data_IF_575594534631
#
_entry.id   IF_575594534631
#
_cell.length_a   1.000
_cell.length_b   1.000
_cell.length_c   1.000
_cell.angle_alpha   90.00
_cell.angle_beta   90.00
_cell.angle_gamma   90.00
#
_symmetry.space_group_name_H-M   'P 1'
#
loop_
_entity.id
_entity.type
_entity.pdbx_description
1 polymer ?
#
# COMPACT_ATOMS: atom_id res chain seq x y z
N UNK A 1 -11.50 -25.06 -67.99
CA UNK A 1 -11.34 -24.05 -66.78
C UNK A 1 -10.98 -24.57 -65.62
N UNK A 2 -9.86 -25.32 -65.69
CA UNK A 2 -9.50 -26.05 -64.04
C UNK A 2 -7.91 -26.45 -64.06
N UNK A 3 -7.23 -25.88 -64.66
CA UNK A 3 -5.60 -26.16 -64.73
C UNK A 3 -5.80 -24.37 -63.66
N UNK A 4 -5.80 -23.49 -64.61
CA UNK A 4 -5.86 -22.25 -63.74
C UNK A 4 -6.13 -21.99 -61.97
N UNK A 5 -7.01 -23.02 -61.87
CA UNK A 5 -7.48 -22.78 -60.56
C UNK A 5 -7.02 -23.35 -59.19
N UNK A 6 -5.80 -24.65 -59.55
CA UNK A 6 -5.21 -25.52 -58.76
C UNK A 6 -3.72 -24.70 -58.54
N UNK A 7 -3.56 -23.73 -59.58
CA UNK A 7 -1.91 -22.83 -59.35
C UNK A 7 -2.38 -22.15 -58.02
N UNK A 8 -2.98 -21.76 -58.28
CA UNK A 8 -3.45 -20.00 -57.88
C UNK A 8 -3.71 -20.22 -55.79
N UNK A 9 -4.34 -21.94 -55.53
CA UNK A 9 -4.33 -22.36 -54.16
C UNK A 9 -2.52 -23.18 -53.51
N UNK A 10 -2.13 -23.26 -54.75
CA UNK A 10 -0.86 -24.19 -54.30
C UNK A 10 -0.21 -22.96 -53.37
N UNK A 11 0.15 -21.47 -54.75
CA UNK A 11 0.85 -20.64 -53.96
C UNK A 11 0.29 -19.69 -52.61
N UNK A 12 -1.27 -19.70 -52.49
CA UNK A 12 -1.10 -19.25 -51.40
C UNK A 12 -1.11 -20.35 -50.04
N UNK A 13 -1.53 -21.70 -50.48
CA UNK A 13 -0.95 -22.12 -49.26
C UNK A 13 0.53 -22.74 -48.74
N UNK A 14 1.36 -22.63 -49.71
CA UNK A 14 2.90 -22.77 -49.51
C UNK A 14 2.80 -20.86 -48.36
N UNK A 15 2.33 -19.89 -48.75
CA UNK A 15 2.35 -18.91 -48.24
C UNK A 15 2.30 -18.61 -46.85
N UNK A 16 1.08 -19.34 -46.67
CA UNK A 16 0.36 -19.41 -45.05
C UNK A 16 0.97 -20.30 -44.24
N UNK A 17 1.59 -21.46 -44.89
CA UNK A 17 2.74 -22.09 -43.58
C UNK A 17 4.16 -21.78 -43.95
N UNK A 18 4.54 -20.94 -44.37
CA UNK A 18 5.76 -20.37 -44.25
C UNK A 18 5.77 -18.98 -43.66
N UNK A 19 4.36 -18.42 -43.31
CA UNK A 19 3.92 -17.42 -42.10
C UNK A 19 3.58 -17.79 -40.63
N UNK A 20 3.23 -19.30 -40.97
CA UNK A 20 3.31 -19.92 -39.46
C UNK A 20 4.40 -20.71 -38.84
N UNK A 21 5.36 -20.60 -39.44
CA UNK A 21 6.67 -21.05 -38.56
C UNK A 21 7.93 -19.77 -38.67
N UNK A 22 7.72 -18.41 -38.56
CA UNK A 22 8.60 -17.13 -38.23
C UNK A 22 8.19 -16.19 -37.41
N UNK A 23 6.79 -16.73 -36.43
CA UNK A 23 6.95 -16.13 -35.23
C UNK A 23 6.49 -17.11 -34.04
N UNK A 24 6.82 -18.24 -34.13
CA UNK A 24 7.48 -18.43 -32.64
C UNK A 24 8.59 -17.48 -32.17
N UNK A 25 8.42 -16.45 -32.33
CA UNK A 25 9.05 -15.32 -31.39
C UNK A 25 8.91 -16.40 -29.99
N UNK A 26 9.52 -16.92 -29.21
CA UNK A 26 10.01 -17.47 -27.82
C UNK A 26 9.50 -16.19 -27.38
N UNK A 27 8.42 -15.55 -27.16
CA UNK A 27 8.20 -14.85 -25.74
C UNK A 27 8.87 -15.69 -24.74
N UNK A 28 10.24 -15.41 -24.98
CA UNK A 28 10.88 -15.66 -23.60
C UNK A 28 9.74 -15.21 -21.92
N UNK A 29 8.39 -15.94 -21.89
CA UNK A 29 8.35 -15.03 -20.75
C UNK A 29 9.63 -15.35 -19.45
N UNK A 30 9.48 -13.85 -19.15
CA UNK A 30 10.73 -14.16 -18.18
C UNK A 30 10.19 -14.81 -16.69
N UNK A 31 11.08 -15.88 -16.67
CA UNK A 31 10.82 -16.54 -15.47
C UNK A 31 10.78 -16.06 -14.11
N UNK A 32 11.35 -15.05 -14.34
CA UNK A 32 10.91 -14.22 -13.22
C UNK A 32 9.97 -13.41 -12.98
N UNK A 33 9.18 -12.73 -14.34
CA UNK A 33 7.92 -12.28 -14.65
C UNK A 33 6.61 -13.28 -13.90
N UNK A 34 6.96 -14.61 -14.57
CA UNK A 34 6.17 -15.63 -13.95
C UNK A 34 6.06 -15.97 -12.19
N UNK A 35 7.58 -15.52 -11.78
CA UNK A 35 7.82 -15.89 -9.89
C UNK A 35 6.86 -14.80 -9.67
N UNK A 36 6.95 -13.57 -10.45
CA UNK A 36 6.48 -12.24 -9.78
C UNK A 36 5.11 -12.33 -9.53
N UNK A 37 4.65 -13.03 -11.04
CA UNK A 37 2.59 -13.00 -10.71
C UNK A 37 2.25 -14.25 -9.65
N UNK A 38 3.60 -15.15 -9.53
CA UNK A 38 2.73 -16.18 -8.52
C UNK A 38 3.42 -15.96 -7.21
N UNK A 39 3.91 -14.59 -6.64
CA UNK A 39 4.43 -14.32 -5.47
C UNK A 39 3.23 -13.42 -4.96
N UNK A 40 2.42 -12.77 -6.45
CA UNK A 40 1.67 -11.79 -6.08
C UNK A 40 0.05 -12.54 -5.97
N UNK A 41 0.04 -13.57 -6.70
CA UNK A 41 -1.07 -14.23 -6.16
C UNK A 41 -1.41 -15.29 -5.35
N UNK A 42 -0.02 -15.25 -4.53
CA UNK A 42 -0.18 -16.30 -3.09
C UNK A 42 -0.47 -15.63 -2.57
N UNK A 43 0.20 -14.09 -2.45
CA UNK A 43 -0.05 -13.31 -1.12
C UNK A 43 -1.38 -13.01 -1.37
N UNK A 44 -2.18 -12.46 -2.40
CA UNK A 44 -3.50 -12.41 -2.44
C UNK A 44 -4.36 -13.49 -2.07
N UNK A 45 -3.82 -14.74 -2.77
CA UNK A 45 -4.95 -16.24 -2.09
C UNK A 45 -4.30 -16.15 -0.22
N UNK A 46 -3.77 -16.01 0.43
CA UNK A 46 -2.97 -16.04 1.55
C UNK A 46 -3.79 -15.16 2.51
N UNK A 47 -3.98 -14.03 1.73
CA UNK A 47 -4.50 -12.42 3.00
C UNK A 47 -5.92 -12.57 2.70
N UNK A 48 -6.66 -13.41 1.33
CA UNK A 48 -7.99 -13.62 1.66
C UNK A 48 -8.75 -14.88 2.86
N UNK A 49 -7.65 -15.97 2.83
CA UNK A 49 -8.20 -16.48 4.01
C UNK A 49 -7.86 -16.18 5.09
N UNK A 50 -6.67 -15.63 5.25
CA UNK A 50 -6.43 -15.38 7.01
C UNK A 50 -6.29 -13.98 7.06
N UNK A 51 -7.68 -13.63 6.80
CA UNK A 51 -8.44 -12.18 7.38
C UNK A 51 -8.35 -11.76 8.16
N UNK A 52 -7.81 -12.49 8.95
CA UNK A 52 -7.55 -11.85 10.69
C UNK A 52 -5.93 -11.36 11.08
N UNK A 53 -6.25 -10.70 10.60
CA UNK A 53 -3.91 -9.86 10.49
C UNK A 53 -3.49 -10.10 11.97
N UNK A 54 -3.99 -10.16 13.00
CA UNK A 54 -3.43 -9.44 14.03
C UNK A 54 -3.99 -10.82 15.01
N UNK A 55 -2.98 -12.33 14.24
CA UNK A 55 -3.45 -13.59 15.32
C UNK A 55 -2.32 -14.30 14.98
N UNK A 56 -2.00 -15.08 15.89
CA UNK A 56 -0.33 -15.67 15.93
C UNK A 56 -0.56 -16.79 14.87
N UNK A 57 -1.62 -17.46 14.31
CA UNK A 57 -1.97 -18.07 12.76
C UNK A 57 -1.41 -17.02 12.13
N UNK A 58 -1.59 -16.06 11.67
CA UNK A 58 -1.88 -14.74 10.32
C UNK A 58 0.17 -15.02 10.27
N UNK A 59 0.51 -14.08 11.32
CA UNK A 59 2.16 -14.27 11.46
C UNK A 59 2.64 -15.41 11.64
N UNK A 60 2.28 -16.74 11.92
CA UNK A 60 3.14 -17.81 11.77
C UNK A 60 3.05 -17.90 10.39
N UNK A 61 1.99 -17.98 9.51
CA UNK A 61 1.58 -18.07 8.00
C UNK A 61 2.70 -17.92 7.18
N UNK A 62 2.70 -15.96 7.42
CA UNK A 62 3.12 -15.31 6.39
C UNK A 62 4.75 -15.38 6.88
N UNK A 63 5.46 -15.68 7.75
CA UNK A 63 6.43 -16.01 7.80
C UNK A 63 6.99 -16.78 7.27
N UNK A 64 6.39 -18.35 7.52
CA UNK A 64 6.35 -19.39 6.68
C UNK A 64 6.33 -18.86 5.10
N UNK A 65 5.50 -18.49 4.29
CA UNK A 65 5.26 -17.91 3.20
C UNK A 65 6.58 -16.87 2.63
N UNK A 66 7.26 -16.28 3.71
CA UNK A 66 8.43 -15.35 2.89
C UNK A 66 9.95 -16.72 3.16
N UNK A 67 9.41 -17.29 4.33
CA UNK A 67 10.96 -18.06 4.66
C UNK A 67 10.51 -19.24 3.15
N UNK A 68 9.77 -19.78 2.37
CA UNK A 68 9.49 -20.57 1.51
C UNK A 68 9.96 -19.72 0.72
N UNK A 69 9.06 -18.32 0.05
CA UNK A 69 9.26 -17.89 -1.00
C UNK A 69 11.23 -17.11 -1.11
N UNK A 70 12.03 -17.14 0.00
CA UNK A 70 12.95 -16.69 0.43
C UNK A 70 14.18 -18.14 -0.38
N UNK A 71 13.82 -19.25 -0.20
CA UNK A 71 13.95 -20.36 -0.31
C UNK A 71 14.04 -20.28 -1.50
N UNK A 72 13.12 -20.25 -2.47
CA UNK A 72 12.67 -20.30 -3.87
C UNK A 72 13.65 -19.20 -4.47
N UNK A 73 13.88 -18.31 -4.03
CA UNK A 73 14.72 -17.47 -4.87
C UNK A 73 15.90 -17.78 -4.79
N UNK A 74 16.31 -17.95 -3.92
CA UNK A 74 17.81 -18.71 -3.37
C UNK A 74 18.33 -19.83 -4.38
N UNK A 75 17.35 -20.44 -5.26
CA UNK A 75 17.49 -21.73 -6.08
C UNK A 75 17.69 -21.42 -7.02
N UNK A 76 17.86 -20.22 -7.64
CA UNK A 76 18.29 -19.57 -9.07
C UNK A 76 19.58 -19.02 -9.34
N UNK A 77 20.01 -19.79 -10.19
CA UNK A 77 21.37 -19.32 -11.02
C UNK A 77 21.64 -17.25 -10.85
N UNK A 78 21.94 -16.45 -10.03
CA UNK A 78 21.82 -15.08 -10.54
C UNK A 78 22.66 -15.28 -11.62
N UNK A 79 23.97 -15.52 -12.29
CA UNK A 79 24.60 -15.03 -12.95
C UNK A 79 24.04 -15.73 -14.03
N UNK A 80 23.51 -16.66 -14.21
CA UNK A 80 22.72 -17.20 -15.28
C UNK A 80 21.39 -16.36 -16.08
N UNK A 81 21.20 -15.18 -15.16
CA UNK A 81 19.99 -14.34 -15.39
C UNK A 81 20.43 -13.24 -16.53
N UNK A 82 19.24 -12.91 -17.55
CA UNK A 82 19.62 -11.47 -18.78
C UNK A 82 19.56 -10.09 -17.32
N UNK A 83 19.78 -9.55 -17.90
CA UNK A 83 20.08 -8.15 -17.11
C UNK A 83 18.82 -7.79 -16.88
N UNK A 84 17.40 -8.00 -17.44
CA UNK A 84 16.08 -7.21 -17.32
C UNK A 84 16.19 -8.38 -16.23
N UNK A 85 15.97 -10.16 -16.33
CA UNK A 85 15.87 -10.92 -15.17
C UNK A 85 16.47 -10.55 -13.83
N UNK A 86 17.82 -9.66 -14.15
CA UNK A 86 18.33 -9.37 -12.56
C UNK A 86 17.86 -8.50 -11.91
N UNK A 87 17.09 -8.00 -12.77
CA UNK A 87 16.26 -6.42 -12.32
C UNK A 87 14.95 -7.11 -11.36
N UNK A 88 15.04 -8.20 -12.02
CA UNK A 88 13.25 -9.06 -11.83
C UNK A 88 13.77 -9.15 -10.31
N UNK A 89 14.86 -10.61 -10.08
CA UNK A 89 15.38 -10.94 -9.04
C UNK A 89 15.67 -9.96 -7.76
N UNK A 90 16.41 -8.92 -8.04
CA UNK A 90 16.69 -7.87 -6.80
C UNK A 90 15.45 -7.23 -6.46
N UNK A 91 14.49 -6.95 -7.27
CA UNK A 91 13.35 -6.29 -6.31
C UNK A 91 12.30 -7.12 -5.98
N UNK A 92 12.20 -8.50 -6.60
CA UNK A 92 11.46 -9.16 -5.66
C UNK A 92 12.15 -9.62 -4.34
N UNK A 93 13.41 -10.15 -4.21
CA UNK A 93 13.71 -10.27 -3.11
C UNK A 93 13.92 -9.49 -2.24
N UNK A 94 13.63 -8.05 -2.72
CA UNK A 94 13.90 -7.05 -1.67
C UNK A 94 12.16 -6.67 -1.28
N UNK A 95 11.28 -7.10 -1.94
CA UNK A 95 10.16 -7.44 -1.57
C UNK A 95 9.71 -8.32 -0.59
N UNK A 96 10.59 -9.52 -0.48
CA UNK A 96 10.34 -10.28 0.00
C UNK A 96 10.93 -9.85 1.39
N UNK A 97 12.15 -9.72 1.80
CA UNK A 97 13.03 -8.98 2.45
C UNK A 97 12.08 -7.75 3.31
N UNK A 98 11.56 -6.74 2.32
CA UNK A 98 11.25 -6.25 3.00
C UNK A 98 9.43 -6.56 3.94
N UNK A 99 8.68 -7.30 3.14
CA UNK A 99 7.31 -7.90 3.94
C UNK A 99 8.07 -8.93 5.08
N UNK A 100 8.57 -9.54 5.52
CA UNK A 100 9.48 -10.21 6.27
C UNK A 100 9.52 -9.10 7.46
N UNK A 101 10.38 -8.15 7.21
CA UNK A 101 10.90 -7.24 8.41
C UNK A 101 9.81 -6.81 9.07
N UNK A 102 9.01 -6.03 8.28
CA UNK A 102 7.81 -5.57 8.52
C UNK A 102 7.02 -6.27 9.53
N UNK A 103 6.64 -7.59 9.08
CA UNK A 103 5.62 -8.73 9.98
C UNK A 103 6.28 -9.18 11.06
N UNK A 104 7.68 -9.39 11.15
CA UNK A 104 8.39 -9.31 12.42
C UNK A 104 8.16 -8.57 13.52
N UNK A 105 8.54 -6.99 12.83
CA UNK A 105 8.23 -5.78 13.99
C UNK A 105 6.93 -6.14 14.39
N UNK A 106 5.34 -6.32 13.33
CA UNK A 106 4.40 -6.19 13.76
C UNK A 106 4.02 -7.65 14.75
N UNK A 107 5.08 -8.62 14.35
CA UNK A 107 4.40 -9.70 15.09
C UNK A 107 5.26 -9.28 16.76
N UNK A 108 6.32 -8.59 17.12
CA UNK A 108 7.09 -8.47 18.03
C UNK A 108 6.15 -7.94 18.78
N UNK A 109 5.23 -6.34 17.73
CA UNK A 109 4.34 -5.26 19.09
C UNK A 109 3.14 -6.50 19.39
N UNK A 110 2.29 -7.25 18.01
CA UNK A 110 1.46 -8.22 18.36
C UNK A 110 1.69 -8.81 19.92
N UNK A 111 2.93 -9.35 20.07
CA UNK A 111 2.93 -10.27 21.19
C UNK A 111 3.31 -9.68 22.79
N UNK A 112 3.49 -8.70 22.47
CA UNK A 112 3.59 -6.97 23.95
C UNK A 112 2.01 -7.33 24.42
N UNK A 113 1.50 -6.93 23.36
CA UNK A 113 -0.40 -7.13 23.81
C UNK A 113 -1.52 -8.20 23.34
N UNK A 114 -0.94 -9.05 23.51
CA UNK A 114 -1.93 -10.17 22.94
C UNK A 114 -2.32 -10.94 24.01
N UNK A 115 -2.25 -10.44 24.95
CA UNK A 115 -3.12 -10.90 26.20
C UNK A 115 -4.08 -9.95 26.38
N UNK A 116 -4.20 -9.06 25.17
CA UNK A 116 -5.93 -8.61 25.43
C UNK A 116 -6.74 -9.52 24.98
N UNK A 117 -6.45 -10.56 23.75
CA UNK A 117 -7.17 -11.44 22.93
C UNK A 117 -7.36 -13.11 24.16
N UNK A 118 -7.18 -12.32 25.00
CA UNK A 118 -7.78 -13.92 25.64
C UNK A 118 -8.86 -14.69 25.59
N UNK A 119 -9.33 -13.80 25.63
CA UNK A 119 -10.92 -14.10 25.91
C UNK A 119 -11.36 -14.92 24.76
N UNK A 120 -10.45 -14.77 23.24
CA UNK A 120 -10.69 -15.08 22.11
C UNK A 120 -10.73 -16.43 21.97
N UNK A 121 -9.81 -17.19 22.91
CA UNK A 121 -8.93 -18.41 22.43
C UNK A 121 -9.80 -19.48 21.90
N UNK A 122 -11.24 -19.68 22.43
CA UNK A 122 -11.79 -20.53 22.68
C UNK A 122 -12.88 -20.30 21.51
N UNK A 123 -13.22 -19.09 21.02
CA UNK A 123 -14.07 -19.03 19.22
C UNK A 123 -12.85 -19.11 18.43
N UNK A 124 -11.43 -19.29 18.07
CA UNK A 124 -11.00 -19.49 17.37
C UNK A 124 -10.64 -20.37 16.39
N UNK A 125 -11.11 -21.55 16.65
CA UNK A 125 -11.75 -22.66 16.16
C UNK A 125 -12.61 -22.80 15.30
N UNK A 126 -14.18 -22.09 15.54
CA UNK A 126 -15.34 -21.66 14.35
C UNK A 126 -14.73 -21.26 13.55
N UNK A 127 -13.56 -20.02 13.59
CA UNK A 127 -13.52 -18.51 12.56
C UNK A 127 -12.35 -20.03 11.73
N UNK A 128 -11.33 -20.28 12.60
CA UNK A 128 -10.39 -21.39 11.46
C UNK A 128 -11.41 -22.69 10.95
N UNK A 129 -12.37 -22.92 11.46
CA UNK A 129 -13.26 -24.33 10.96
C UNK A 129 -13.87 -23.82 9.49
N UNK A 130 -14.43 -22.43 9.67
CA UNK A 130 -15.78 -21.80 9.35
C UNK A 130 -14.76 -22.01 7.59
N UNK A 131 -13.54 -21.05 7.63
CA UNK A 131 -12.37 -21.37 6.21
C UNK A 131 -12.93 -22.80 4.90
N UNK A 132 -13.06 -24.13 5.70
CA UNK A 132 -13.67 -24.78 4.82
C UNK A 132 -15.27 -25.29 5.51
N UNK A 133 -15.93 -24.31 5.93
CA UNK A 133 -17.34 -24.68 5.69
C UNK A 133 -18.19 -25.68 6.97
N UNK A 134 -17.03 -25.82 8.05
CA UNK A 134 -17.92 -27.11 8.71
C UNK A 134 -18.31 -26.32 9.75
N UNK A 135 -19.73 -26.81 9.68
CA UNK A 135 -21.19 -27.07 10.68
C UNK A 135 -20.77 -26.93 12.17
N UNK A 136 -20.75 -25.35 12.73
CA UNK A 136 -20.83 -25.58 14.11
C UNK A 136 -21.82 -26.19 15.01
N UNK A 137 -21.52 -26.77 16.64
CA UNK A 137 -22.73 -26.54 17.26
C UNK A 137 -22.81 -25.24 17.70
N UNK A 138 -24.35 -25.21 17.23
CA UNK A 138 -25.15 -23.55 17.64
C UNK A 138 -25.34 -23.06 18.56
N UNK A 139 -25.60 -24.02 19.49
CA UNK A 139 -25.98 -24.26 20.67
C UNK A 139 -24.44 -23.90 21.76
N UNK A 140 -23.81 -25.07 21.59
CA UNK A 140 -22.24 -24.78 22.37
C UNK A 140 -21.72 -23.69 21.69
N UNK A 141 -21.71 -22.63 20.38
CA UNK A 141 -21.01 -21.87 20.20
C UNK A 141 -21.84 -20.77 20.47
N UNK A 142 -23.00 -20.20 20.77
CA UNK A 142 -24.12 -19.38 21.72
C UNK A 142 -23.20 -18.97 22.94
N UNK A 143 -23.09 -20.78 23.77
CA UNK A 143 -22.49 -20.26 25.05
C UNK A 143 -20.96 -19.92 24.96
N UNK A 144 -20.23 -20.31 24.89
CA UNK A 144 -19.31 -19.70 23.95
C UNK A 144 -19.23 -18.40 23.98
N UNK A 145 -19.83 -17.69 22.99
CA UNK A 145 -20.10 -15.98 22.96
C UNK A 145 -20.04 -15.59 24.02
N UNK A 146 -21.33 -15.96 24.96
CA UNK A 146 -21.81 -15.45 26.38
C UNK A 146 -20.81 -15.21 27.38
N UNK A 147 -19.41 -16.39 27.17
CA UNK A 147 -19.08 -16.64 28.74
C UNK A 147 -17.68 -15.43 28.03
N UNK A 148 -17.33 -15.59 26.52
CA UNK A 148 -16.44 -14.58 26.07
C UNK A 148 -16.88 -13.08 26.63
N UNK A 149 -18.18 -12.67 26.19
CA UNK A 149 -18.32 -11.38 26.57
C UNK A 149 -18.22 -11.03 28.29
N UNK A 150 -18.54 -12.13 28.85
CA UNK A 150 -18.61 -11.97 30.47
C UNK A 150 -16.50 -11.87 30.79
N UNK A 151 -15.81 -12.51 29.97
CA UNK A 151 -14.27 -12.67 30.54
C UNK A 151 -13.85 -11.10 29.47
N UNK A 152 -14.54 -10.73 28.50
CA UNK A 152 -14.19 -9.30 28.12
C UNK A 152 -14.24 -8.34 29.23
N UNK A 153 -15.92 -8.22 29.47
CA UNK A 153 -15.99 -7.10 30.58
C UNK A 153 -15.16 -7.33 31.91
N UNK A 154 -14.58 -8.53 32.09
CA UNK A 154 -13.81 -8.59 33.72
C UNK A 154 -12.68 -8.26 32.92
N UNK A 155 -11.86 -8.72 32.31
CA UNK A 155 -10.29 -7.78 31.48
C UNK A 155 -10.68 -6.54 31.61
N UNK A 156 -11.55 -6.24 31.21
CA UNK A 156 -11.49 -4.53 30.70
C UNK A 156 -11.59 -3.88 32.07
N UNK A 157 -12.14 -4.25 33.14
CA UNK A 157 -12.16 -3.75 34.23
C UNK A 157 -10.51 -3.89 35.00
N UNK A 158 -9.99 -4.91 34.71
CA UNK A 158 -8.34 -5.25 34.92
C UNK A 158 -8.08 -4.29 34.38
N UNK A 159 -7.71 -4.28 33.00
CA UNK A 159 -6.71 -3.47 32.11
C UNK A 159 -6.80 -1.97 32.44
N UNK A 160 -7.88 -1.56 32.87
CA UNK A 160 -8.28 0.46 33.47
C UNK A 160 -7.15 0.40 34.41
N UNK A 161 -6.21 -0.74 35.44
CA UNK A 161 -6.09 -0.53 36.08
C UNK A 161 -4.33 -0.43 35.88
N UNK A 162 -4.04 -0.41 34.63
CA UNK A 162 -3.01 -1.22 33.90
C UNK A 162 -3.19 -0.74 32.61
N UNK A 163 -2.69 1.09 32.46
CA UNK A 163 -2.55 1.71 30.97
C UNK A 163 -0.86 1.00 29.98
N UNK A 164 -1.38 1.27 28.82
CA UNK A 164 0.20 0.69 28.34
C UNK A 164 0.99 1.87 28.51
N UNK A 165 2.11 1.73 27.75
CA UNK A 165 3.09 2.48 27.79
C UNK A 165 2.89 3.67 26.95
N UNK A 166 2.65 3.85 26.19
CA UNK A 166 2.14 4.42 24.66
C UNK A 166 1.11 4.60 23.96
N UNK A 167 0.40 5.45 23.27
CA UNK A 167 -0.12 5.60 22.21
C UNK A 167 -0.26 4.29 21.17
N UNK A 168 0.66 3.71 20.42
CA UNK A 168 1.70 3.09 20.00
C UNK A 168 1.16 1.90 20.30
N UNK A 169 1.25 1.23 21.31
CA UNK A 169 0.80 -0.05 22.23
C UNK A 169 -0.61 0.00 22.20
N UNK A 170 -1.40 1.15 22.73
CA UNK A 170 -2.67 0.82 22.82
C UNK A 170 -3.18 0.75 21.95
N UNK A 171 -3.20 1.40 20.51
CA UNK A 171 -3.69 1.32 19.37
C UNK A 171 -3.66 0.18 18.83
N UNK A 172 -2.22 -0.97 18.92
CA UNK A 172 -1.72 -2.57 18.92
C UNK A 172 -2.99 -3.22 19.33
N UNK A 173 -2.83 -2.86 20.23
CA UNK A 173 -4.09 -4.20 21.19
C UNK A 173 -5.29 -3.61 21.02
N UNK A 174 -5.65 -2.23 20.20
CA UNK A 174 -7.08 -2.12 19.81
C UNK A 174 -7.38 -2.86 18.57
N UNK A 175 -6.04 -3.00 18.02
CA UNK A 175 -6.06 -3.54 16.47
C UNK A 175 -6.69 -5.14 16.56
N UNK A 176 -6.09 -5.70 17.53
CA UNK A 176 -5.96 -6.85 17.67
C UNK A 176 -7.35 -7.58 18.15
N UNK A 177 -8.49 -6.76 18.50
CA UNK A 177 -9.41 -6.97 19.16
C UNK A 177 -10.40 -6.55 17.64
N UNK A 178 -10.15 -5.55 17.20
CA UNK A 178 -10.61 -5.60 15.73
C UNK A 178 -10.25 -6.36 14.67
N UNK A 179 -9.23 -6.78 14.84
CA UNK A 179 -8.88 -8.18 13.69
C UNK A 179 -9.96 -9.08 14.04
N UNK A 180 -9.87 -9.54 15.44
CA UNK A 180 -10.52 -10.58 15.64
C UNK A 180 -12.59 -11.05 15.63
N UNK A 181 -12.76 -9.31 15.66
CA UNK A 181 -14.06 -8.96 15.61
C UNK A 181 -14.22 -8.87 13.94
N UNK A 182 -13.32 -8.94 13.25
CA UNK A 182 -13.36 -8.67 11.83
C UNK A 182 -13.38 -10.32 11.46
N UNK A 183 -12.95 -10.90 11.70
CA UNK A 183 -12.67 -12.24 11.50
C UNK A 183 -13.88 -13.44 12.13
N UNK A 184 -14.34 -12.85 13.56
CA UNK A 184 -15.90 -13.42 13.92
C UNK A 184 -16.85 -13.16 12.83
N UNK A 185 -17.24 -11.68 12.60
CA UNK A 185 -18.21 -11.38 11.56
C UNK A 185 -18.24 -12.15 10.73
N UNK A 186 -16.87 -12.06 9.75
CA UNK A 186 -17.02 -12.88 8.50
C UNK A 186 -17.24 -14.21 8.76
N UNK A 187 -16.99 -15.39 9.40
CA UNK A 187 -17.74 -16.19 10.07
C UNK A 187 -18.75 -16.46 10.47
N UNK A 188 -19.52 -15.25 11.07
CA UNK A 188 -21.22 -15.49 11.44
C UNK A 188 -21.96 -15.36 10.38
N UNK A 189 -21.78 -14.28 9.24
CA UNK A 189 -21.85 -14.07 8.07
C UNK A 189 -22.07 -14.84 6.80
N UNK A 190 -20.97 -16.05 7.49
CA UNK A 190 -21.77 -17.47 6.50
C UNK A 190 -22.39 -17.92 6.89
N UNK A 191 -23.27 -17.88 8.06
CA UNK A 191 -23.93 -18.86 8.54
C UNK A 191 -25.08 -18.42 8.44
N UNK A 192 -25.29 -16.95 9.66
CA UNK A 192 -26.32 -16.23 9.61
C UNK A 192 -27.63 -16.10 8.53
N UNK A 193 -28.97 -16.41 8.47
CA UNK A 193 -29.86 -16.20 7.50
C UNK A 193 -29.56 -17.61 6.62
N UNK A 194 -28.90 -18.29 6.95
CA UNK A 194 -28.91 -19.80 5.63
C UNK A 194 -29.00 -20.91 6.54
N UNK A 195 -28.25 -20.95 7.75
CA UNK A 195 -28.54 -22.08 9.14
C UNK A 195 -29.56 -21.73 9.96
N UNK A 196 -30.94 -22.38 9.92
CA UNK A 196 -31.98 -21.83 11.15
C UNK A 196 -31.36 -21.88 11.98
N UNK A 197 -30.81 -23.47 12.77
CA UNK A 197 -30.86 -23.67 13.88
C UNK A 197 -29.45 -22.59 14.35
N UNK A 198 -28.33 -22.18 13.55
CA UNK A 198 -27.28 -21.42 14.06
C UNK A 198 -27.59 -20.00 13.98
N UNK A 199 -28.77 -19.20 13.27
CA UNK A 199 -29.57 -18.54 13.41
C UNK A 199 -30.34 -18.17 14.56
N UNK A 200 -30.74 -19.08 15.59
CA UNK A 200 -31.74 -19.30 16.38
C UNK A 200 -30.76 -18.95 17.17
N UNK A 201 -30.03 -19.31 17.48
CA UNK A 201 -28.85 -19.51 19.11
C UNK A 201 -28.26 -18.75 18.86
N UNK A 202 -27.66 -17.99 17.89
CA UNK A 202 -26.08 -17.33 17.52
C UNK A 202 -26.76 -15.79 17.61
N UNK A 203 -27.36 -15.49 17.01
CA UNK A 203 -27.76 -14.07 16.53
C UNK A 203 -27.45 -13.26 18.15
N UNK A 204 -28.20 -13.53 18.70
CA UNK A 204 -27.86 -12.59 20.18
C UNK A 204 -27.01 -12.75 20.69
N UNK A 205 -26.20 -13.78 20.72
CA UNK A 205 -24.80 -13.79 21.69
C UNK A 205 -23.90 -13.15 20.75
N UNK A 206 -23.68 -13.73 19.50
CA UNK A 206 -23.06 -12.39 18.36
C UNK A 206 -23.17 -11.25 18.53
N UNK A 207 -24.69 -10.16 18.28
CA UNK A 207 -25.03 -9.05 18.58
C UNK A 207 -24.16 -8.35 19.53
N UNK A 208 -24.31 -9.12 20.83
CA UNK A 208 -23.75 -8.75 22.44
C UNK A 208 -22.33 -8.51 22.39
N UNK A 209 -21.82 -9.76 21.78
CA UNK A 209 -19.95 -9.32 21.93
C UNK A 209 -19.99 -9.09 20.79
N UNK A 210 -20.14 -8.27 19.26
CA UNK A 210 -19.69 -7.65 18.47
C UNK A 210 -20.03 -6.17 19.47
N UNK A 211 -21.09 -6.03 19.85
CA UNK A 211 -21.05 -4.43 20.86
C UNK A 211 -19.81 -4.38 21.41
N UNK A 212 -19.55 -5.38 22.49
CA UNK A 212 -18.70 -5.39 23.47
C UNK A 212 -17.40 -5.15 22.73
N UNK A 213 -17.12 -6.03 21.84
CA UNK A 213 -15.65 -5.98 21.15
C UNK A 213 -15.37 -4.71 20.75
N UNK A 214 -16.41 -3.99 19.74
CA UNK A 214 -15.92 -2.35 19.79
C UNK A 214 -15.92 -1.60 21.39
N UNK A 215 -16.80 -1.62 21.75
CA UNK A 215 -16.33 -0.83 22.80
C UNK A 215 -14.94 -1.02 23.92
N UNK A 216 -14.89 -2.42 24.03
CA UNK A 216 -13.30 -2.52 24.20
C UNK A 216 -12.11 -2.50 23.46
N UNK A 217 -11.94 -2.90 22.26
CA UNK A 217 -11.04 -1.22 21.49
C UNK A 217 -11.36 -0.38 21.25
N UNK A 218 -11.90 0.12 21.30
CA UNK A 218 -11.94 1.74 21.80
C UNK A 218 -11.44 2.20 23.55
N UNK A 219 -11.89 1.65 24.44
CA UNK A 219 -11.50 1.63 25.68
C UNK A 219 -9.78 1.29 25.25
N UNK A 220 -9.33 -0.38 24.92
CA UNK A 220 -7.83 0.13 24.62
C UNK A 220 -6.87 1.02 24.01
N UNK A 221 -7.64 1.45 23.07
CA UNK A 221 -7.05 2.63 22.22
C UNK A 221 -6.44 3.81 23.28
N UNK A 222 -7.78 4.16 24.11
CA UNK A 222 -7.40 5.03 24.77
C UNK A 222 -6.81 5.23 26.19
N UNK A 223 -6.36 3.56 26.18
CA UNK A 223 -5.90 3.52 27.71
C UNK A 223 -4.72 3.38 27.69
N UNK A 224 -3.55 4.43 27.59
CA UNK A 224 -2.55 4.45 27.84
C UNK A 224 -1.89 5.81 28.61
N UNK A 225 -0.74 6.33 28.89
CA UNK A 225 -0.03 6.82 30.35
C UNK A 225 0.20 8.04 29.64
N UNK A 226 -1.11 9.22 29.89
CA UNK A 226 -0.77 10.59 29.42
C UNK A 226 0.49 10.93 28.78
N UNK A 227 2.09 10.72 29.61
CA UNK A 227 2.98 11.64 28.94
C UNK A 227 3.45 10.51 27.92
N UNK A 228 2.76 9.89 27.09
CA UNK A 228 3.00 9.33 25.82
C UNK A 228 3.03 10.52 25.00
N UNK A 229 4.24 10.95 23.67
CA UNK A 229 4.01 12.21 22.82
C UNK A 229 2.92 12.80 22.59
N UNK A 230 2.33 13.49 22.86
CA UNK A 230 1.23 14.55 22.70
C UNK A 230 1.90 15.64 21.82
N UNK A 231 1.44 16.09 20.69
CA UNK A 231 1.74 16.73 19.58
C UNK A 231 2.70 17.78 20.12
N UNK A 232 3.86 17.65 18.70
CA UNK A 232 4.90 18.21 18.72
C UNK A 232 4.20 20.08 17.95
N UNK A 233 3.23 20.39 18.31
CA UNK A 233 2.52 21.68 17.75
C UNK A 233 2.37 21.60 16.36
N UNK A 234 2.62 20.68 15.99
CA UNK A 234 1.86 20.78 14.02
C UNK A 234 0.69 20.14 14.27
N UNK A 235 0.21 19.72 15.09
CA UNK A 235 -1.24 18.66 14.83
C UNK A 235 -0.97 17.82 14.56
N UNK A 236 -0.21 17.20 13.61
CA UNK A 236 0.46 15.96 13.53
C UNK A 236 1.08 15.00 14.23
N UNK A 237 0.70 13.95 14.51
CA UNK A 237 1.05 12.57 15.33
C UNK A 237 1.20 11.90 14.43
N UNK A 238 2.78 11.76 14.33
CA UNK A 238 3.13 10.66 13.45
C UNK A 238 3.48 9.52 14.34
N UNK A 239 3.38 7.92 13.22
CA UNK A 239 3.81 6.70 14.07
C UNK A 239 5.41 6.92 14.14
N UNK A 240 6.20 7.44 15.21
CA UNK A 240 7.64 7.00 15.15
C UNK A 240 8.21 5.22 14.85
N UNK A 241 8.64 4.95 13.99
CA UNK A 241 9.38 4.06 13.77
C UNK A 241 10.28 3.75 14.36
N UNK A 242 11.43 4.40 14.97
CA UNK A 242 12.28 4.26 15.47
C UNK A 242 13.47 4.83 13.95
N UNK A 243 14.72 4.68 15.01
CA UNK A 243 16.08 5.07 14.36
C UNK A 243 16.60 3.58 13.02
N UNK A 244 16.47 2.77 13.70
CA UNK A 244 16.57 1.21 13.02
C UNK A 244 16.23 1.16 11.84
N UNK A 245 14.50 0.99 12.15
CA UNK A 245 13.71 0.35 10.95
C UNK A 245 13.11 2.03 9.85
N UNK A 246 13.86 2.79 10.31
CA UNK A 246 14.12 4.20 9.29
C UNK A 246 15.40 3.53 8.35
N UNK A 247 16.55 3.30 9.07
CA UNK A 247 17.44 2.81 8.52
C UNK A 247 17.33 1.91 7.39
N UNK A 248 16.77 0.30 7.88
CA UNK A 248 16.09 -0.44 7.16
C UNK A 248 15.36 -0.22 6.09
N UNK A 249 14.80 0.60 6.33
CA UNK A 249 13.33 1.07 5.24
C UNK A 249 14.42 2.28 4.00
N UNK A 250 15.08 2.58 4.39
CA UNK A 250 16.10 3.31 3.70
C UNK A 250 16.66 2.93 2.78
N UNK A 251 17.41 1.61 3.62
CA UNK A 251 18.29 0.50 2.66
C UNK A 251 17.49 -0.33 1.88
N UNK A 252 16.33 -0.83 2.13
CA UNK A 252 14.89 -1.34 1.32
C UNK A 252 14.45 -0.82 0.24
N UNK A 253 14.77 0.83 0.26
CA UNK A 253 14.49 1.75 -1.30
C UNK A 253 15.49 2.23 -1.91
N UNK A 254 16.73 1.40 -1.73
CA UNK A 254 17.87 1.86 -2.67
C UNK A 254 18.60 2.83 -1.94
N UNK A 255 18.04 3.55 -1.02
CA UNK A 255 19.11 5.26 -0.71
C UNK A 255 20.02 4.47 0.31
N UNK A 256 21.29 4.97 -0.15
CA UNK A 256 22.12 4.61 0.11
C UNK A 256 22.70 5.50 1.69
N UNK A 257 22.15 6.43 2.25
CA UNK A 257 22.11 7.53 2.93
C UNK A 257 21.72 7.33 4.13
N UNK A 258 22.17 7.60 5.39
CA UNK A 258 21.64 7.62 6.69
C UNK A 258 20.49 8.69 6.83
N UNK A 259 19.22 8.99 7.58
CA UNK A 259 18.39 9.71 8.20
C UNK A 259 19.41 11.63 8.51
N UNK A 260 20.64 11.14 9.01
CA UNK A 260 21.08 12.44 9.30
C UNK A 260 21.82 12.96 8.43
N UNK A 261 22.33 11.77 7.22
CA UNK A 261 23.47 12.77 6.27
C UNK A 261 21.54 12.95 5.20
N UNK A 262 20.84 12.70 5.31
CA UNK A 262 19.65 13.45 4.06
C UNK A 262 18.99 14.35 4.64
N UNK A 263 19.52 14.68 6.33
CA UNK A 263 18.77 15.85 6.48
C UNK A 263 19.92 16.87 6.54
N UNK A 264 21.37 16.54 6.95
CA UNK A 264 22.29 17.53 6.41
C UNK A 264 21.97 17.71 4.93
N UNK A 265 22.10 17.01 4.05
CA UNK A 265 21.90 17.59 2.25
C UNK A 265 20.90 18.25 1.86
N UNK A 266 19.42 18.19 2.58
CA UNK A 266 18.81 19.08 2.86
C UNK A 266 18.33 20.06 3.14
N UNK A 267 19.27 20.68 4.53
CA UNK A 267 19.62 21.65 5.05
C UNK A 267 20.45 22.64 3.87
N UNK A 268 21.90 21.93 3.19
CA UNK A 268 22.51 22.89 2.46
C UNK A 268 21.93 23.09 0.98
N UNK A 269 20.73 21.86 0.74
CA UNK A 269 20.48 22.25 -0.61
C UNK A 269 19.08 23.22 -0.01
N UNK A 270 18.42 23.47 1.10
CA UNK A 270 17.47 24.61 1.29
C UNK A 270 17.96 25.72 1.51
N UNK A 271 19.25 25.85 1.98
CA UNK A 271 20.08 27.20 1.94
C UNK A 271 20.23 27.19 0.67
N UNK A 272 21.05 26.69 -0.48
CA UNK A 272 21.28 26.88 -1.65
C UNK A 272 19.78 27.29 -2.51
N UNK A 273 19.27 26.53 -2.45
CA UNK A 273 17.71 27.29 -3.09
C UNK A 273 17.59 28.75 -2.80
N UNK A 274 17.48 28.58 -1.14
CA UNK A 274 16.98 30.05 -0.71
C UNK A 274 18.09 31.29 -1.12
N UNK A 275 19.34 30.66 -1.70
CA UNK A 275 20.30 31.94 -1.93
C UNK A 275 19.99 32.34 -3.37
N UNK A 276 19.52 30.79 -4.04
CA UNK A 276 19.33 31.88 -5.62
C UNK A 276 18.15 32.45 -5.74
N UNK A 277 16.97 31.96 -4.78
CA UNK A 277 15.79 33.06 -4.64
C UNK A 277 16.28 34.33 -4.12
N UNK A 278 17.21 34.59 -3.82
CA UNK A 278 17.47 35.93 -3.20
C UNK A 278 18.43 36.89 -4.56
N UNK A 279 18.84 36.05 -5.10
CA UNK A 279 19.84 36.80 -6.48
C UNK A 279 18.42 36.71 -7.59
N UNK A 280 17.54 35.90 -7.86
CA UNK A 280 16.60 36.54 -8.76
C UNK A 280 15.50 37.33 -8.29
N UNK A 281 15.46 37.63 -6.52
CA UNK A 281 14.58 38.30 -5.85
C UNK A 281 15.32 39.62 -6.66
N UNK A 282 16.50 40.06 -6.10
CA UNK A 282 17.34 41.32 -6.70
C UNK A 282 17.71 41.89 -8.47
N UNK A 283 17.17 40.43 -8.59
CA UNK A 283 17.11 40.83 -10.49
C UNK A 283 15.94 41.60 -10.69
N UNK A 284 14.85 41.21 -9.87
CA UNK A 284 13.09 41.76 -10.30
C UNK A 284 13.19 42.58 -9.51
N UNK A 285 14.44 43.71 -8.65
CA UNK A 285 14.27 44.81 -7.75
C UNK A 285 13.70 44.57 -6.54
N UNK A 286 13.14 43.58 -5.76
CA UNK A 286 12.87 43.29 -5.08
C UNK A 286 14.01 43.53 -3.65
N UNK A 287 15.38 43.28 -3.62
CA UNK A 287 16.66 43.03 -2.93
C UNK A 287 16.61 41.71 -2.43
N UNK A 288 16.62 41.71 -1.09
CA UNK A 288 16.76 40.32 0.12
C UNK A 288 15.45 39.71 0.10
N UNK A 289 14.21 40.78 -0.57
CA UNK A 289 12.92 39.95 -0.01
C UNK A 289 12.14 39.50 -0.76
N UNK A 290 12.84 38.38 -0.84
CA UNK A 290 12.57 37.09 -2.00
C UNK A 290 11.11 36.81 -1.57
N UNK A 291 10.57 36.72 -0.32
CA UNK A 291 9.30 37.08 -0.27
C UNK A 291 7.91 37.96 -1.42
N UNK A 292 9.03 38.75 -1.00
CA UNK A 292 7.85 39.90 -2.12
C UNK A 292 8.20 39.81 -2.96
N UNK A 293 9.34 39.36 -3.75
CA UNK A 293 9.16 39.05 -5.54
C UNK A 293 8.64 37.47 -5.22
N UNK A 294 8.37 36.89 -4.83
CA UNK A 294 7.82 35.58 -5.01
C UNK A 294 5.89 35.87 -5.05
N UNK A 295 5.62 36.71 -4.05
CA UNK A 295 4.16 37.49 -4.43
C UNK A 295 4.13 38.42 -5.45
N UNK A 296 5.28 38.57 -6.19
CA UNK A 296 5.21 39.35 -7.04
C UNK A 296 4.78 38.62 -8.29
N UNK A 297 5.59 37.40 -8.58
CA UNK A 297 5.72 36.46 -9.51
C UNK A 297 4.53 35.45 -9.83
N UNK A 298 3.82 34.89 -8.15
CA UNK A 298 2.64 34.30 -7.98
C UNK A 298 1.31 35.44 -8.45
N UNK A 299 1.36 36.68 -9.12
CA UNK A 299 0.68 37.25 -9.82
C UNK A 299 1.20 37.81 -10.96
N UNK A 300 1.71 37.26 -11.21
CA UNK A 300 2.39 37.55 -13.24
C UNK A 300 1.32 36.44 -13.93
N UNK A 301 0.37 35.76 -13.13
CA UNK A 301 -0.89 34.97 -14.51
C UNK A 301 -1.37 35.56 -15.49
N UNK A 302 -1.73 34.57 -16.54
CA UNK A 302 -2.75 34.96 -17.96
C UNK A 302 -3.86 35.43 -17.22
N UNK A 303 -4.48 36.58 -18.20
CA UNK A 303 -6.12 36.57 -17.67
C UNK A 303 -7.12 35.56 -17.80
N UNK A 304 -7.79 35.71 -17.07
CA UNK A 304 -8.92 34.29 -17.00
C UNK A 304 -9.52 34.03 -18.02
N UNK A 305 -9.63 32.81 -18.58
CA UNK A 305 -9.49 31.87 -19.59
C UNK A 305 -8.30 31.57 -20.47
N UNK A 306 -7.21 32.12 -20.54
CA UNK A 306 -6.23 32.42 -21.45
C UNK A 306 -5.41 31.13 -20.41
N UNK A 307 -5.20 30.76 -19.38
CA UNK A 307 -4.12 29.74 -18.79
C UNK A 307 -4.65 28.42 -19.47
N UNK A 308 -5.25 27.85 -20.31
CA UNK A 308 -5.36 26.59 -20.87
C UNK A 308 -4.12 26.62 -21.93
N UNK A 309 -4.18 27.91 -22.74
CA UNK A 309 -3.50 28.38 -23.90
C UNK A 309 -1.76 28.73 -23.52
N UNK A 310 -1.79 29.16 -22.39
CA UNK A 310 -0.14 29.49 -21.58
C UNK A 310 0.21 28.22 -21.43
N UNK A 311 -0.45 27.51 -20.79
CA UNK A 311 -0.15 25.79 -20.41
C UNK A 311 0.26 24.92 -21.62
N UNK A 312 -0.58 25.30 -23.10
CA UNK A 312 -0.22 24.57 -24.47
C UNK A 312 1.04 24.95 -24.76
N UNK A 313 1.02 26.40 -24.72
CA UNK A 313 2.64 27.34 -25.65
C UNK A 313 3.78 26.83 -24.65
N UNK A 314 3.68 26.63 -23.18
CA UNK A 314 4.28 25.90 -22.26
C UNK A 314 5.14 24.75 -22.70
N UNK A 315 4.07 23.81 -22.96
CA UNK A 315 4.03 22.45 -23.54
C UNK A 315 4.85 22.32 -24.62
N UNK A 316 4.26 23.23 -25.80
CA UNK A 316 4.64 23.48 -26.84
C UNK A 316 6.99 23.43 -26.71
N UNK A 317 6.75 24.49 -25.77
CA UNK A 317 8.19 25.41 -25.87
C UNK A 317 8.93 24.13 -25.00
N UNK A 318 8.67 23.29 -23.88
CA UNK A 318 9.38 21.92 -23.43
C UNK A 318 9.46 20.91 -24.59
N UNK A 319 8.65 20.76 -25.42
CA UNK A 319 9.01 19.97 -26.15
C UNK A 319 9.80 20.01 -27.54
N UNK A 320 10.09 21.54 -27.56
CA UNK A 320 11.14 22.03 -28.40
C UNK A 320 12.69 21.84 -28.41
N UNK A 321 12.34 22.18 -26.76
CA UNK A 321 13.69 22.46 -26.10
C UNK A 321 14.28 20.85 -26.08
N UNK A 322 13.71 19.80 -25.65
CA UNK A 322 13.96 18.36 -25.53
C UNK A 322 14.13 18.01 -26.59
N UNK A 323 13.60 18.54 -28.12
CA UNK A 323 13.67 17.81 -29.62
C UNK A 323 15.16 18.03 -30.01
N UNK A 324 15.24 19.82 -29.91
CA UNK A 324 16.39 20.33 -30.35
C UNK A 324 17.28 20.13 -30.38
N UNK A 325 17.38 19.99 -28.51
CA UNK A 325 18.64 19.63 -27.71
C UNK A 325 19.05 18.12 -27.61
N UNK A 326 18.12 17.12 -28.60
CA UNK A 326 18.37 15.18 -28.24
C UNK A 326 18.76 15.21 -26.87
N UNK A 327 17.86 15.74 -25.70
CA UNK A 327 17.75 15.35 -24.19
C UNK A 327 17.33 14.10 -23.78
N UNK A 328 16.10 13.50 -24.39
CA UNK A 328 15.37 12.37 -24.36
C UNK A 328 14.89 11.85 -25.67
N UNK A 329 14.39 10.75 -26.05
CA UNK A 329 13.51 10.22 -26.85
C UNK A 329 12.40 10.02 -26.72
N UNK A 330 11.56 10.94 -27.37
CA UNK A 330 10.14 11.53 -26.86
C UNK A 330 8.91 11.27 -28.67
N UNK A 331 8.98 9.90 -27.80
CA UNK A 331 7.56 9.40 -29.13
C UNK A 331 6.45 10.12 -29.52
N UNK A 332 6.32 10.19 -30.40
CA UNK A 332 5.24 10.91 -31.28
C UNK A 332 4.02 10.70 -30.69
N UNK A 333 3.19 9.69 -30.42
CA UNK A 333 2.50 9.29 -29.50
C UNK A 333 2.31 9.65 -28.18
N UNK A 334 3.42 10.25 -27.10
CA UNK A 334 3.93 10.38 -25.72
C UNK A 334 3.55 12.08 -26.02
N UNK A 335 3.87 12.39 -27.29
CA UNK A 335 3.45 13.97 -27.76
C UNK A 335 1.34 14.30 -28.01
N UNK A 336 1.02 13.14 -28.41
CA UNK A 336 -0.06 13.42 -29.25
C UNK A 336 -0.90 12.91 -27.66
N UNK A 337 -0.64 12.32 -26.79
CA UNK A 337 -1.79 11.70 -25.69
C UNK A 337 -2.12 12.68 -24.21
N UNK A 338 -1.15 13.62 -24.08
CA UNK A 338 -1.15 14.30 -23.24
C UNK A 338 -2.60 15.51 -23.15
N UNK A 339 -3.78 14.74 -22.53
CA UNK A 339 -4.59 15.28 -22.57
C UNK A 339 -4.70 17.17 -21.30
N UNK A 340 -6.00 17.55 -20.94
CA UNK A 340 -5.99 18.71 -20.51
C UNK A 340 -7.89 18.64 -20.21
N UNK A 341 -7.27 18.70 -18.89
CA UNK A 341 -8.72 19.17 -17.73
C UNK A 341 -8.82 20.42 -17.08
N UNK A 342 -10.45 20.81 -16.60
CA UNK A 342 -10.16 22.02 -15.84
C UNK A 342 -10.32 20.73 -14.39
N UNK A 343 -9.73 21.86 -13.31
CA UNK A 343 -9.79 21.35 -11.46
C UNK A 343 -11.41 21.77 -11.59
N UNK A 344 -11.88 20.85 -11.04
CA UNK A 344 -12.97 21.09 -10.25
C UNK A 344 -12.50 21.72 -8.85
N UNK A 345 -14.05 22.98 -8.78
CA UNK A 345 -13.54 23.66 -7.43
C UNK A 345 -13.37 23.22 -6.58
N UNK A 346 -14.00 21.79 -5.99
CA UNK A 346 -14.03 20.76 -4.83
C UNK A 346 -12.57 20.50 -4.70
N UNK A 347 -12.03 20.20 -5.72
CA UNK A 347 -10.91 19.62 -6.22
C UNK A 347 -9.68 20.66 -5.50
N UNK A 348 -9.88 22.19 -6.05
CA UNK A 348 -8.91 23.15 -6.11
C UNK A 348 -8.53 23.78 -4.42
N UNK A 349 -9.70 23.22 -3.15
CA UNK A 349 -9.21 23.45 -1.59
C UNK A 349 -8.22 22.09 -1.33
N UNK A 350 -8.22 21.19 -1.24
CA UNK A 350 -7.78 20.43 -1.72
C UNK A 350 -6.35 19.70 -1.66
N UNK A 351 -5.94 19.97 -3.30
CA UNK A 351 -4.77 19.64 -3.76
C UNK A 351 -4.08 19.89 -3.89
N UNK A 352 -2.89 19.17 -2.91
CA UNK A 352 -1.73 20.33 -2.98
C UNK A 352 -0.50 19.76 -4.24
N UNK A 353 -0.74 20.86 -5.15
CA UNK A 353 0.11 20.92 -6.14
C UNK A 353 0.68 20.07 -7.33
N UNK A 354 0.51 18.73 -6.99
CA UNK A 354 1.22 17.17 -7.95
C UNK A 354 -0.11 16.65 -8.02
N UNK A 355 -0.59 16.43 -8.95
CA UNK A 355 -1.58 15.50 -9.10
C UNK A 355 -2.05 14.11 -9.82
N UNK A 356 -0.29 14.34 -10.49
CA UNK A 356 -0.14 13.33 -11.52
C UNK A 356 -0.84 12.87 -12.52
N UNK A 357 -0.61 11.34 -13.03
CA UNK A 357 -2.18 10.81 -14.01
C UNK A 357 -1.40 11.73 -15.18
N UNK A 358 -2.39 11.24 -16.60
CA UNK A 358 -2.69 11.16 -17.62
C UNK A 358 -2.73 13.12 -18.62
N UNK A 359 -3.46 13.50 -17.69
CA UNK A 359 -3.46 14.95 -18.40
C UNK A 359 -3.13 15.77 -17.19
N UNK A 360 -2.77 16.81 -18.12
CA UNK A 360 -2.70 18.16 -17.04
C UNK A 360 -3.75 19.17 -17.16
N UNK A 361 -3.72 19.41 -15.51
CA UNK A 361 -4.81 19.38 -14.68
C UNK A 361 -4.94 21.25 -14.63
N UNK A 362 -5.37 21.74 -14.94
CA UNK A 362 -5.72 23.09 -14.78
C UNK A 362 -6.28 23.66 -13.84
N UNK A 363 -5.70 24.49 -12.93
CA UNK A 363 -6.44 25.35 -11.70
C UNK A 363 -6.29 27.06 -12.53
N UNK A 364 -7.05 28.04 -11.78
CA UNK A 364 -6.88 29.53 -11.57
C UNK A 364 -6.87 29.45 -10.08
N UNK A 365 -6.30 30.63 -10.12
CA UNK A 365 -5.83 31.45 -8.55
C UNK A 365 -7.14 31.40 -7.40
#
# INVERSE_FOLDING_TARGET
MEYRLLSTLVKKLGFVLIMLMSTFGISQSSKLADLIDEFGADTWGLRHIYIMEESEEYYKRFSNFYDDWMKRMEGIDFNSLTQQEKVDYVLLKNSIVKGDYFLNQDYDDFKEVADVANFAKTMLPFIQERRRGKKPDSKVLAQIMQDASKTLAAQKKTRKEKPFKDWQTADKASEIVLSFQKGLKEAYDFYYSYDPDFTWWVEQPYKSLDGNLKEYAEFLKNNYSENSIKDDGSGIIGKPIGKEALLESLAMEFIPYTPDQLIKTAEEQFNWCKNEMIKASRELGYGDDWKAALEHVKNTYVPAGEQPQAIMDLYSQSVDFIEERDLITLPALAKETWGMEMMSAERQKVSPFFLGGRDIIISYP
#
